data_IF_537471358622
#
_entry.id   IF_537471358622
#
_cell.length_a   1.000
_cell.length_b   1.000
_cell.length_c   1.000
_cell.angle_alpha   90.00
_cell.angle_beta   90.00
_cell.angle_gamma   90.00
#
_symmetry.space_group_name_H-M   'P 1'
#
loop_
_entity.id
_entity.type
_entity.pdbx_description
1 polymer ?
#
# COMPACT_ATOMS: atom_id res chain seq x y z
N UNK A 1 -14.05 -16.79 28.58
CA UNK A 1 -13.66 -15.16 28.58
C UNK A 1 -13.00 -14.80 27.19
N UNK A 2 -14.25 -13.96 26.01
CA UNK A 2 -13.70 -13.74 25.30
C UNK A 2 -12.96 -12.66 25.24
N UNK A 3 -11.80 -12.44 24.52
CA UNK A 3 -11.08 -11.41 24.65
C UNK A 3 -11.42 -9.85 23.81
N UNK A 4 -11.60 -8.72 24.60
CA UNK A 4 -12.17 -7.64 23.91
C UNK A 4 -11.46 -7.11 22.77
N UNK A 5 -10.18 -7.75 22.32
CA UNK A 5 -9.86 -7.35 20.85
C UNK A 5 -9.96 -8.09 20.24
N UNK A 6 -10.61 -9.28 20.50
CA UNK A 6 -10.84 -10.38 19.35
C UNK A 6 -12.12 -9.61 18.01
N UNK A 7 -12.70 -8.77 18.45
CA UNK A 7 -13.76 -7.96 17.97
C UNK A 7 -13.30 -7.00 17.41
N UNK A 8 -12.33 -6.49 17.08
CA UNK A 8 -11.72 -5.49 16.54
C UNK A 8 -10.71 -6.31 15.36
N UNK A 9 -10.29 -7.63 16.07
CA UNK A 9 -9.00 -7.96 15.04
C UNK A 9 -9.34 -9.05 13.95
N UNK A 10 -10.51 -9.31 14.47
CA UNK A 10 -11.18 -10.59 13.51
C UNK A 10 -11.97 -10.12 12.31
N UNK A 11 -12.72 -8.51 12.11
CA UNK A 11 -12.87 -8.05 10.86
C UNK A 11 -11.80 -7.45 10.41
N UNK A 12 -10.91 -6.41 11.08
CA UNK A 12 -9.52 -6.26 10.08
C UNK A 12 -8.72 -7.15 9.09
N UNK A 13 -8.76 -8.48 9.97
CA UNK A 13 -8.09 -9.54 8.62
C UNK A 13 -8.86 -10.08 8.08
N UNK A 14 -9.92 -10.30 8.43
CA UNK A 14 -11.41 -10.73 6.78
C UNK A 14 -10.90 -9.80 5.38
N UNK A 15 -11.15 -8.50 6.67
CA UNK A 15 -11.11 -7.08 5.77
C UNK A 15 -9.48 -6.89 4.77
N UNK A 16 -8.16 -7.55 5.62
CA UNK A 16 -7.68 -7.56 4.68
C UNK A 16 -7.58 -8.98 3.78
N UNK A 17 -7.77 -9.99 4.22
CA UNK A 17 -7.87 -11.42 3.22
C UNK A 17 -8.87 -10.51 1.98
N UNK A 18 -10.06 -10.02 2.47
CA UNK A 18 -11.13 -9.80 1.07
C UNK A 18 -10.17 -8.51 0.27
N UNK A 19 -9.99 -7.86 0.32
CA UNK A 19 -8.42 -6.64 0.12
C UNK A 19 -7.55 -7.19 -0.73
N UNK A 20 -6.77 -8.35 -0.64
CA UNK A 20 -5.87 -8.68 -1.44
C UNK A 20 -6.01 -10.10 -1.89
N UNK A 21 -7.36 -10.13 -2.11
CA UNK A 21 -8.51 -11.26 -2.90
C UNK A 21 -8.84 -10.16 -4.27
N UNK A 22 -8.96 -9.09 -4.16
CA UNK A 22 -9.70 -8.27 -5.29
C UNK A 22 -8.10 -8.08 -6.25
N UNK A 23 -8.36 -7.68 -7.39
CA UNK A 23 -6.64 -7.85 -8.07
C UNK A 23 -6.79 -6.80 -8.97
N UNK A 24 -7.91 -5.45 -8.71
CA UNK A 24 -8.03 -4.28 -9.59
C UNK A 24 -9.05 -3.44 -8.34
N UNK A 25 -8.44 -2.46 -7.43
CA UNK A 25 -9.48 -1.56 -6.98
C UNK A 25 -9.62 -0.30 -8.12
N UNK A 26 -10.58 -0.14 -8.70
CA UNK A 26 -10.92 1.38 -9.21
C UNK A 26 -11.21 1.89 -8.67
N UNK A 27 -11.45 3.59 -8.84
CA UNK A 27 -12.12 4.51 -7.91
C UNK A 27 -13.42 4.30 -7.48
N UNK A 28 -14.38 3.28 -8.24
CA UNK A 28 -15.53 3.43 -7.61
C UNK A 28 -15.44 2.51 -6.27
N UNK A 29 -14.59 1.39 -6.42
CA UNK A 29 -14.74 0.58 -4.75
C UNK A 29 -14.21 1.77 -4.24
N UNK A 30 -12.81 2.38 -4.33
CA UNK A 30 -12.35 3.14 -3.64
C UNK A 30 -13.03 4.02 -2.85
N UNK A 31 -13.96 4.60 -3.56
CA UNK A 31 -14.92 5.68 -3.26
C UNK A 31 -15.74 4.56 -2.68
N UNK A 32 -16.38 3.86 -2.39
CA UNK A 32 -17.51 2.80 -1.82
C UNK A 32 -17.09 2.41 -0.52
N UNK A 33 -15.77 2.17 -0.53
CA UNK A 33 -15.02 2.01 0.80
C UNK A 33 -15.01 2.84 1.72
N UNK A 34 -14.49 4.05 1.36
CA UNK A 34 -14.94 4.84 1.70
C UNK A 34 -15.58 5.73 2.02
N UNK A 35 -17.35 5.49 1.69
CA UNK A 35 -18.36 5.80 2.11
C UNK A 35 -18.81 4.90 3.37
N UNK A 36 -18.35 3.57 3.09
CA UNK A 36 -18.82 2.63 4.02
C UNK A 36 -18.19 2.74 5.38
N UNK A 37 -16.96 3.47 5.25
CA UNK A 37 -15.98 3.61 6.38
C UNK A 37 -16.53 4.78 6.93
N UNK A 38 -16.81 5.78 6.31
CA UNK A 38 -17.69 7.32 7.11
C UNK A 38 -18.64 6.77 7.83
N UNK A 39 -19.69 6.47 7.30
CA UNK A 39 -21.14 5.31 7.42
C UNK A 39 -21.13 4.79 8.86
N UNK A 40 -20.08 3.99 8.73
CA UNK A 40 -19.67 2.82 9.94
C UNK A 40 -19.04 3.85 11.23
N UNK A 41 -18.08 4.89 10.75
CA UNK A 41 -18.13 6.16 12.14
C UNK A 41 -19.25 6.80 12.96
N UNK A 42 -19.90 7.51 11.39
CA UNK A 42 -20.79 7.72 11.90
C UNK A 42 -22.25 7.17 12.76
N UNK A 43 -22.07 5.79 12.28
CA UNK A 43 -23.21 4.95 12.94
C UNK A 43 -22.63 4.39 14.47
N UNK A 44 -21.28 4.29 14.72
CA UNK A 44 -20.57 4.61 15.93
C UNK A 44 -21.13 5.74 16.67
N UNK A 45 -20.44 6.85 16.08
CA UNK A 45 -20.89 7.64 16.87
C UNK A 45 -22.50 8.06 17.87
N UNK A 46 -23.29 7.65 16.53
CA UNK A 46 -25.00 7.81 17.16
C UNK A 46 -25.12 6.84 17.83
N UNK A 47 -24.74 5.66 17.89
CA UNK A 47 -24.67 4.04 18.65
C UNK A 47 -24.10 4.35 19.99
N UNK A 48 -23.33 5.03 19.99
CA UNK A 48 -22.60 5.24 21.13
C UNK A 48 -23.58 6.43 22.00
N UNK A 49 -24.10 7.52 21.37
CA UNK A 49 -25.06 8.50 22.29
C UNK A 49 -26.05 8.11 22.30
N UNK A 50 -26.28 6.81 21.48
CA UNK A 50 -27.85 6.36 22.73
C UNK A 50 -27.99 5.27 22.89
N UNK A 51 -26.10 4.81 23.80
CA UNK A 51 -26.10 4.09 24.88
C UNK A 51 -26.54 2.59 23.58
N UNK A 52 -26.52 2.36 23.25
CA UNK A 52 -26.35 0.84 21.79
C UNK A 52 -25.31 0.56 22.02
N UNK A 53 -25.26 -0.52 22.72
CA UNK A 53 -23.73 -1.26 22.50
C UNK A 53 -23.72 -2.02 20.93
N UNK A 54 -24.98 -2.72 21.04
CA UNK A 54 -25.18 -3.50 19.37
C UNK A 54 -24.55 -2.58 18.35
N UNK A 55 -25.33 -1.44 18.29
CA UNK A 55 -24.66 -0.70 17.35
C UNK A 55 -23.45 -0.03 17.26
N UNK A 56 -22.78 0.47 18.26
CA UNK A 56 -21.62 0.49 18.22
C UNK A 56 -20.86 -0.42 17.65
N UNK A 57 -20.84 -1.48 18.42
CA UNK A 57 -20.42 -2.95 18.00
C UNK A 57 -20.55 -3.40 16.96
N UNK A 58 -21.87 -3.42 15.71
CA UNK A 58 -21.63 -3.24 14.25
C UNK A 58 -20.97 -2.49 13.16
N UNK A 59 -21.00 -1.00 14.08
CA UNK A 59 -20.01 -0.05 13.48
C UNK A 59 -18.97 -0.49 13.26
N UNK A 60 -18.55 -0.89 14.13
CA UNK A 60 -16.76 -1.23 14.65
C UNK A 60 -16.47 -2.20 13.82
N UNK A 61 -17.54 -3.74 13.64
CA UNK A 61 -17.17 -4.50 12.72
C UNK A 61 -16.53 -3.88 11.89
N UNK A 62 -17.81 -3.03 11.23
CA UNK A 62 -17.68 -2.99 9.94
C UNK A 62 -16.52 -1.78 9.25
N UNK A 63 -16.49 -0.39 9.81
CA UNK A 63 -15.11 0.33 9.80
C UNK A 63 -14.11 -0.34 9.87
N UNK A 64 -13.50 -1.46 10.75
CA UNK A 64 -12.83 -2.44 10.61
C UNK A 64 -12.41 -3.52 9.39
N UNK A 65 -13.43 -3.67 9.11
CA UNK A 65 -13.22 -4.50 7.63
C UNK A 65 -12.65 -4.05 7.03
N UNK A 66 -13.69 -2.12 6.28
CA UNK A 66 -13.65 -1.45 5.33
C UNK A 66 -12.19 -0.68 5.60
N UNK A 67 -11.53 -0.86 6.48
CA UNK A 67 -10.14 -0.66 6.68
C UNK A 67 -9.19 -1.12 6.32
N UNK A 68 -9.33 -2.83 6.74
CA UNK A 68 -8.68 -4.10 6.14
C UNK A 68 -8.49 -4.20 5.17
N UNK A 69 -9.86 -4.14 3.97
CA UNK A 69 -9.64 -4.11 2.72
C UNK A 69 -8.99 -3.07 2.20
N UNK A 70 -8.67 -2.25 2.63
CA UNK A 70 -8.15 -0.83 2.07
C UNK A 70 -6.80 -1.05 2.53
N UNK A 71 -6.19 -1.77 3.40
CA UNK A 71 -5.15 -1.86 3.65
C UNK A 71 -4.24 -3.10 3.24
N UNK A 72 -5.23 -4.47 2.81
CA UNK A 72 -4.92 -5.40 2.04
C UNK A 72 -4.84 -5.31 0.82
N UNK A 73 -5.56 -4.36 0.04
CA UNK A 73 -5.09 -3.94 -1.64
C UNK A 73 -4.42 -3.58 -1.61
N UNK A 74 -3.84 -2.50 -0.78
CA UNK A 74 -2.76 -0.70 -1.10
C UNK A 74 -1.73 -1.86 -0.56
N UNK A 75 -1.45 -3.11 -0.11
CA UNK A 75 0.18 -3.85 0.40
C UNK A 75 0.23 -4.96 -0.92
N UNK A 76 -0.88 -5.62 -1.43
CA UNK A 76 -0.91 -6.06 -2.46
C UNK A 76 -0.66 -5.70 -3.93
N UNK A 77 -0.93 -4.45 -3.75
CA UNK A 77 -0.73 -3.95 -5.20
C UNK A 77 0.64 -3.29 -5.23
N UNK A 78 1.30 -3.02 -3.42
CA UNK A 78 2.80 -2.64 -3.43
C UNK A 78 3.82 -3.99 -3.89
N UNK A 79 3.16 -4.96 -3.15
CA UNK A 79 3.90 -6.36 -3.55
C UNK A 79 3.88 -6.60 -4.57
N UNK A 80 2.64 -6.61 -5.46
CA UNK A 80 2.58 -6.86 -7.17
C UNK A 80 3.45 -5.93 -8.12
N UNK A 81 3.91 -4.50 -7.19
CA UNK A 81 4.90 -4.18 -8.16
C UNK A 81 6.28 -4.66 -8.17
N UNK A 82 6.74 -4.79 -9.43
CA UNK A 82 8.23 -5.42 -9.75
C UNK A 82 9.20 -4.78 -9.01
N UNK A 83 10.08 -5.63 -8.27
CA UNK A 83 10.93 -5.04 -7.72
C UNK A 83 12.19 -4.21 -8.50
N UNK A 84 13.17 -3.59 -7.66
CA UNK A 84 13.91 -2.45 -8.87
C UNK A 84 14.67 -3.70 -9.03
N UNK A 85 14.88 -4.54 -8.12
CA UNK A 85 16.20 -5.39 -8.22
C UNK A 85 15.52 -6.11 -10.07
N UNK A 86 14.94 -7.15 -9.63
CA UNK A 86 14.04 -7.93 -10.89
C UNK A 86 13.70 -7.02 -12.49
N UNK A 87 13.25 -5.66 -12.48
CA UNK A 87 14.08 -5.04 -13.59
C UNK A 87 14.97 -4.31 -13.57
N UNK A 88 15.98 -4.41 -12.66
CA UNK A 88 17.24 -3.80 -13.16
C UNK A 88 17.93 -5.40 -13.84
N UNK A 89 17.64 -6.22 -13.43
CA UNK A 89 18.09 -7.96 -13.93
C UNK A 89 17.51 -8.43 -15.41
N UNK A 90 16.17 -7.84 -15.26
CA UNK A 90 15.62 -7.80 -16.56
C UNK A 90 16.41 -6.80 -17.82
N UNK A 91 16.47 -5.78 -17.70
CA UNK A 91 17.36 -4.66 -18.48
C UNK A 91 18.45 -5.20 -18.85
N UNK A 92 19.35 -5.63 -17.48
CA UNK A 92 20.57 -5.96 -17.60
C UNK A 92 20.65 -7.10 -18.57
N UNK A 93 20.16 -8.49 -18.37
CA UNK A 93 20.08 -9.40 -19.40
C UNK A 93 19.20 -9.09 -20.52
N UNK A 94 18.44 -8.07 -20.86
CA UNK A 94 18.13 -7.87 -22.15
C UNK A 94 19.19 -7.09 -22.74
N UNK A 95 19.96 -6.29 -22.04
CA UNK A 95 21.31 -5.09 -22.29
C UNK A 95 22.49 -5.88 -22.69
N UNK A 96 22.73 -6.45 -23.97
CA UNK A 96 23.62 -6.97 -24.51
C UNK A 96 23.95 -5.89 -25.44
N UNK A 97 23.26 -4.70 -25.45
CA UNK A 97 23.45 -3.08 -26.27
C UNK A 97 23.34 -2.40 -24.93
N UNK A 98 24.45 -1.56 -25.23
CA UNK A 98 25.06 -0.47 -24.33
C UNK A 98 24.28 0.54 -24.25
N UNK A 99 22.89 1.00 -23.94
CA UNK A 99 22.03 1.54 -23.87
C UNK A 99 22.17 2.07 -22.60
N UNK A 100 21.57 3.60 -21.90
CA UNK A 100 22.52 3.80 -20.73
C UNK A 100 20.46 4.07 -20.18
N UNK A 101 20.80 2.98 -19.16
CA UNK A 101 19.49 2.49 -18.02
C UNK A 101 19.33 4.24 -17.48
N UNK A 102 18.11 4.74 -17.97
CA UNK A 102 17.37 6.04 -16.93
C UNK A 102 16.76 5.41 -15.71
N UNK A 103 16.77 6.29 -14.55
CA UNK A 103 16.19 6.31 -13.34
C UNK A 103 15.90 7.64 -12.56
N UNK A 104 14.78 7.47 -12.47
CA UNK A 104 13.60 8.63 -12.08
C UNK A 104 13.24 8.13 -10.77
N UNK A 105 13.74 9.34 -9.74
CA UNK A 105 13.10 9.08 -8.18
C UNK A 105 13.67 10.31 -7.61
N UNK A 106 13.18 9.85 -6.28
CA UNK A 106 13.25 11.02 -5.03
C UNK A 106 14.28 10.81 -4.27
N UNK A 107 15.14 12.12 -3.73
CA UNK A 107 16.42 12.26 -2.90
C UNK A 107 15.58 12.05 -1.57
N UNK A 108 15.62 10.75 -1.22
CA UNK A 108 15.22 10.49 0.72
C UNK A 108 16.15 10.77 1.17
N UNK A 109 17.46 11.02 1.27
CA UNK A 109 18.65 11.50 2.07
C UNK A 109 19.35 12.61 1.37
N UNK A 110 20.09 13.37 2.16
CA UNK A 110 20.70 14.09 1.76
C UNK A 110 22.71 13.31 1.88
N UNK A 111 23.19 13.85 1.23
CA UNK A 111 24.37 13.18 0.53
C UNK A 111 25.33 12.57 1.87
N UNK A 112 25.57 11.42 1.96
CA UNK A 112 26.33 10.73 3.08
C UNK A 112 27.83 10.95 2.97
N UNK A 113 28.93 12.09 2.63
CA UNK A 113 29.86 11.44 2.51
C UNK A 113 31.10 10.05 3.08
N UNK A 114 31.42 10.15 1.86
CA UNK A 114 32.10 8.50 2.06
C UNK A 114 33.77 8.63 1.68
N UNK A 115 34.37 7.73 2.26
CA UNK A 115 35.82 8.55 1.70
C UNK A 115 36.21 8.21 0.84
N UNK A 116 35.10 7.90 -0.37
CA UNK A 116 35.04 7.54 -1.95
C UNK A 116 34.26 8.63 -2.67
N UNK A 117 33.82 9.76 -1.94
CA UNK A 117 33.12 11.15 -2.33
C UNK A 117 31.81 11.09 -1.30
N UNK A 118 30.54 10.52 -1.64
CA UNK A 118 29.46 11.09 -1.20
C UNK A 118 28.47 9.87 -2.35
N UNK A 119 27.93 9.02 -0.61
CA UNK A 119 26.88 8.32 -1.02
C UNK A 119 24.97 8.96 -1.24
N UNK A 120 24.45 8.61 -2.06
CA UNK A 120 22.86 9.17 -1.99
C UNK A 120 21.94 7.91 -2.09
N UNK A 121 20.87 8.24 -0.96
CA UNK A 121 19.93 7.33 -1.37
C UNK A 121 18.79 7.73 -2.47
N UNK A 122 18.71 6.95 -3.37
CA UNK A 122 17.29 7.35 -3.83
C UNK A 122 16.17 6.88 -3.66
N UNK A 123 14.98 7.37 -3.91
CA UNK A 123 13.48 6.21 -3.95
C UNK A 123 13.21 6.55 -5.32
N UNK A 124 13.53 5.19 -5.82
CA UNK A 124 13.61 4.79 -7.37
C UNK A 124 11.74 5.00 -7.94
N UNK A 125 11.36 5.64 -8.76
CA UNK A 125 10.10 5.73 -8.50
C UNK A 125 9.72 4.83 -9.90
N UNK A 126 10.66 4.90 -11.30
CA UNK A 126 10.70 4.58 -12.61
C UNK A 126 11.91 4.10 -13.20
N UNK A 127 12.19 3.10 -13.71
CA UNK A 127 12.98 2.76 -14.09
C UNK A 127 13.00 2.00 -15.84
N UNK A 128 13.90 2.38 -16.55
CA UNK A 128 14.13 2.02 -17.59
C UNK A 128 14.69 2.42 -18.82
N UNK A 129 14.31 2.58 -20.48
CA UNK A 129 15.05 3.11 -21.14
C UNK A 129 14.08 3.91 -21.43
N UNK A 130 15.03 5.48 -22.11
CA UNK A 130 14.94 6.91 -22.08
C UNK A 130 13.28 7.20 -22.42
N UNK A 131 12.73 6.51 -23.87
CA UNK A 131 11.66 5.99 -24.15
C UNK A 131 10.08 5.42 -23.94
N UNK A 132 10.83 3.98 -22.91
CA UNK A 132 9.96 2.77 -21.94
C UNK A 132 10.40 3.13 -20.45
N UNK A 133 9.91 3.95 -19.51
CA UNK A 133 9.90 4.09 -18.50
C UNK A 133 9.11 3.18 -17.31
N UNK A 134 9.03 2.59 -16.63
CA UNK A 134 8.16 1.55 -16.52
C UNK A 134 8.42 1.94 -15.04
N UNK A 135 6.74 1.89 -13.77
CA UNK A 135 7.28 2.04 -12.74
C UNK A 135 7.88 1.14 -11.71
N UNK A 136 8.86 1.30 -10.72
CA UNK A 136 9.63 0.25 -10.31
C UNK A 136 9.98 0.52 -8.60
N UNK A 137 9.20 -0.17 -7.53
CA UNK A 137 9.69 0.37 -6.11
C UNK A 137 10.91 -0.59 -5.62
N UNK A 138 11.13 0.23 -4.73
CA UNK A 138 12.47 0.16 -3.66
C UNK A 138 13.69 0.75 -3.76
N UNK A 139 14.44 0.90 -2.99
CA UNK A 139 15.63 1.30 -2.59
C UNK A 139 17.07 1.28 -3.24
N UNK A 140 17.80 1.53 -4.24
CA UNK A 140 18.98 1.60 -4.55
C UNK A 140 20.34 2.59 -3.73
N UNK A 141 21.00 1.95 -3.26
CA UNK A 141 22.34 2.11 -2.13
C UNK A 141 23.65 2.44 -3.12
#
# INVERSE_FOLDING_TARGET
>A
MTHPTSVAALPVLVGVALGSAVPEWDAGITAAAGVVLASAWAGLAHGARRGSIVAATVALAVGNGAFGAWVGSRETRRALEPSLKSRYVDLVERGRDADPVTVEGRLRRDAVATTYGATLTLAVERIGRRDDLAPASGGLR
#
